data_IF_677316941105
#
_entry.id   IF_677316941105
#
_cell.length_a   1.000
_cell.length_b   1.000
_cell.length_c   1.000
_cell.angle_alpha   90.00
_cell.angle_beta   90.00
_cell.angle_gamma   90.00
#
_symmetry.space_group_name_H-M   'P 1'
#
loop_
_entity.id
_entity.type
_entity.pdbx_description
1 polymer ?
#
# COMPACT_ATOMS: atom_id res chain seq x y z
N UNK A 1 19.61 -83.03 21.67
CA UNK A 1 19.10 -82.22 20.12
C UNK A 1 17.80 -81.24 21.44
N UNK A 2 17.49 -80.61 20.57
CA UNK A 2 16.58 -79.33 20.56
C UNK A 2 16.65 -78.65 22.33
N UNK A 3 16.15 -76.96 22.09
CA UNK A 3 16.40 -76.19 20.97
C UNK A 3 16.43 -74.92 21.91
N UNK A 4 17.59 -73.78 20.92
CA UNK A 4 17.66 -72.55 21.66
C UNK A 4 16.12 -71.62 21.02
N UNK A 5 15.71 -71.04 22.09
CA UNK A 5 14.82 -70.09 21.77
C UNK A 5 15.06 -68.97 22.17
N UNK A 6 15.17 -68.51 21.23
CA UNK A 6 15.45 -66.60 20.79
C UNK A 6 14.50 -65.79 20.70
N UNK A 7 13.76 -65.14 21.85
CA UNK A 7 12.57 -64.43 21.60
C UNK A 7 13.56 -62.84 21.54
N UNK A 8 13.39 -63.22 20.14
CA UNK A 8 12.97 -60.96 19.56
C UNK A 8 11.93 -60.36 19.69
N UNK A 9 12.15 -59.74 20.66
CA UNK A 9 11.09 -58.44 20.58
C UNK A 9 11.44 -58.11 19.38
N UNK A 10 10.86 -58.34 18.42
CA UNK A 10 10.44 -56.89 17.43
C UNK A 10 9.75 -55.67 17.79
N UNK A 11 10.63 -54.42 17.94
CA UNK A 11 10.20 -53.03 17.96
C UNK A 11 9.25 -52.74 16.82
N UNK A 12 8.16 -52.64 16.62
CA UNK A 12 7.36 -51.99 15.85
C UNK A 12 7.35 -50.79 15.99
N UNK A 13 8.10 -49.94 15.07
CA UNK A 13 8.34 -48.32 14.38
C UNK A 13 7.10 -48.58 14.15
N UNK A 14 6.04 -47.74 14.77
CA UNK A 14 5.27 -46.82 14.21
C UNK A 14 5.09 -45.53 13.62
N UNK A 15 6.33 -45.38 12.46
CA UNK A 15 6.40 -44.23 11.53
C UNK A 15 4.68 -43.76 10.86
N UNK A 16 4.37 -43.02 12.60
CA UNK A 16 3.23 -42.33 12.27
C UNK A 16 3.44 -41.73 10.75
N UNK A 17 3.43 -41.75 9.53
CA UNK A 17 3.38 -40.45 8.60
C UNK A 17 2.52 -39.25 8.92
N UNK A 18 3.09 -38.37 9.24
CA UNK A 18 2.87 -37.01 9.73
C UNK A 18 2.19 -36.80 8.02
N UNK A 19 1.13 -36.79 7.48
CA UNK A 19 0.87 -36.05 6.50
C UNK A 19 0.89 -35.04 6.92
N UNK A 20 2.08 -34.60 6.36
CA UNK A 20 1.77 -33.12 6.03
C UNK A 20 0.53 -32.51 5.09
N UNK A 21 -0.72 -32.38 5.81
CA UNK A 21 -1.20 -31.11 5.29
C UNK A 21 -0.66 -30.27 4.45
N UNK A 22 -0.66 -30.38 3.05
CA UNK A 22 -0.08 -29.32 2.05
C UNK A 22 -1.18 -28.51 2.27
N UNK A 23 -1.07 -27.35 3.43
CA UNK A 23 -1.76 -26.29 2.98
C UNK A 23 -1.32 -25.54 1.98
N UNK A 24 -2.22 -25.83 0.75
CA UNK A 24 -2.16 -24.85 -0.36
C UNK A 24 -2.74 -23.56 0.31
N UNK A 25 -1.45 -22.67 1.29
CA UNK A 25 -2.22 -21.47 0.84
C UNK A 25 -2.44 -20.91 -0.19
N UNK A 26 -3.77 -21.12 -0.24
CA UNK A 26 -4.82 -20.16 -1.43
C UNK A 26 -4.44 -18.81 -0.34
N UNK A 27 -3.25 -17.99 -1.12
CA UNK A 27 -3.09 -17.05 -0.54
C UNK A 27 -4.02 -16.41 -1.20
N UNK A 28 -5.03 -15.25 -0.87
CA UNK A 28 -6.29 -14.58 -0.60
C UNK A 28 -5.29 -13.89 -2.56
N UNK A 29 -6.03 -13.19 -3.26
CA UNK A 29 -5.94 -12.38 -4.22
C UNK A 29 -5.55 -11.17 -3.66
N UNK A 30 -6.52 -10.73 -2.44
CA UNK A 30 -6.52 -9.46 -2.19
C UNK A 30 -5.13 -9.21 -1.09
N UNK A 31 -4.25 -10.17 -0.62
CA UNK A 31 -3.12 -9.90 0.22
C UNK A 31 -1.77 -9.64 -0.44
N UNK A 32 -1.19 -8.16 0.46
CA UNK A 32 -0.22 -7.46 -0.19
C UNK A 32 1.31 -8.52 0.57
N UNK A 33 2.32 -8.42 0.19
CA UNK A 33 3.77 -8.96 0.46
C UNK A 33 4.92 -7.84 0.52
N UNK A 34 4.76 -6.19 -0.23
CA UNK A 34 5.36 -5.31 -0.04
C UNK A 34 4.77 -4.39 -0.20
N UNK A 35 5.01 -3.07 0.29
CA UNK A 35 4.39 -1.47 0.20
C UNK A 35 5.72 -0.89 -0.26
N UNK A 36 6.45 -0.41 -1.38
CA UNK A 36 7.19 0.14 -1.32
C UNK A 36 6.83 2.17 -2.34
N UNK A 37 7.21 2.45 -1.13
CA UNK A 37 7.09 4.37 -2.01
C UNK A 37 8.69 4.68 -2.25
N UNK A 38 8.82 5.52 -3.53
CA UNK A 38 9.79 6.30 -3.74
C UNK A 38 9.27 7.41 -3.94
N UNK A 39 9.81 8.63 -3.73
CA UNK A 39 9.49 9.88 -4.29
C UNK A 39 11.06 10.99 -4.76
N UNK A 40 10.43 11.40 -6.40
CA UNK A 40 11.76 12.08 -6.40
C UNK A 40 11.55 13.30 -6.04
N UNK A 41 12.06 14.35 -4.98
CA UNK A 41 12.10 15.33 -4.34
C UNK A 41 12.62 16.72 -5.30
N UNK A 42 13.45 15.99 -6.24
CA UNK A 42 13.72 17.50 -7.51
C UNK A 42 12.57 18.37 -7.79
N UNK A 43 11.08 17.28 -7.43
CA UNK A 43 9.62 18.19 -7.89
C UNK A 43 9.10 19.10 -7.34
N UNK A 44 9.80 19.50 -5.73
CA UNK A 44 8.64 20.34 -4.77
C UNK A 44 9.60 21.12 -5.03
N UNK A 45 9.18 22.53 -6.05
CA UNK A 45 9.73 23.78 -6.26
C UNK A 45 9.28 24.54 -4.80
N UNK A 46 8.30 24.58 -4.25
CA UNK A 46 8.23 25.49 -3.06
C UNK A 46 8.84 25.21 -1.95
N UNK A 47 9.72 25.99 -1.21
CA UNK A 47 10.64 25.63 -0.66
C UNK A 47 9.79 25.53 1.07
N UNK A 48 8.83 26.29 1.47
CA UNK A 48 8.19 25.91 2.57
C UNK A 48 7.47 24.31 2.39
N UNK A 49 7.31 24.27 1.46
CA UNK A 49 6.63 22.87 1.13
C UNK A 49 8.22 21.83 1.51
N UNK A 50 8.82 22.14 0.92
CA UNK A 50 10.10 21.37 0.73
C UNK A 50 10.72 20.53 2.16
N UNK A 51 10.39 21.57 2.88
CA UNK A 51 10.70 21.34 4.41
C UNK A 51 9.92 20.79 5.32
N UNK A 52 8.24 20.54 4.94
CA UNK A 52 7.72 19.70 5.46
C UNK A 52 7.02 18.35 4.46
N UNK A 53 7.44 18.23 3.36
CA UNK A 53 7.15 17.12 2.51
C UNK A 53 8.64 15.98 2.22
N UNK A 54 9.63 16.28 3.26
CA UNK A 54 11.33 15.48 2.78
C UNK A 54 10.71 14.26 3.45
N UNK A 55 9.74 13.71 3.95
CA UNK A 55 9.86 12.20 4.37
C UNK A 55 8.08 11.59 4.11
N UNK A 56 7.80 12.12 2.91
CA UNK A 56 6.37 12.11 2.23
C UNK A 56 6.43 10.91 1.86
N UNK A 57 7.45 10.20 1.49
CA UNK A 57 8.14 8.56 1.09
C UNK A 57 7.30 7.54 2.13
N UNK A 58 7.91 8.03 3.26
CA UNK A 58 7.88 7.18 4.07
C UNK A 58 6.27 7.00 4.98
N UNK A 59 5.85 8.50 5.15
CA UNK A 59 4.08 8.86 5.76
C UNK A 59 3.67 7.97 4.94
N UNK A 60 3.68 8.16 3.30
CA UNK A 60 2.75 7.51 2.27
C UNK A 60 2.92 5.98 2.78
N UNK A 61 4.02 5.49 2.87
CA UNK A 61 4.20 4.11 2.84
C UNK A 61 3.42 3.35 4.13
N UNK A 62 3.52 4.19 5.23
CA UNK A 62 2.77 3.76 6.59
C UNK A 62 1.50 3.91 6.52
N UNK A 63 0.82 5.17 5.85
CA UNK A 63 -0.36 5.61 5.91
C UNK A 63 -1.15 4.35 4.52
N UNK A 64 -0.34 3.71 3.69
CA UNK A 64 -0.89 2.32 2.96
C UNK A 64 -1.19 1.25 3.39
N UNK A 65 -0.14 1.07 4.71
CA UNK A 65 0.65 -0.06 5.14
C UNK A 65 -1.07 -0.15 6.44
N UNK A 66 -1.07 0.61 7.26
CA UNK A 66 -2.13 1.15 8.05
C UNK A 66 -3.55 0.41 7.67
N UNK A 67 -3.60 0.84 6.36
CA UNK A 67 -5.05 0.34 5.57
C UNK A 67 -4.80 -1.09 4.88
N UNK A 68 -3.64 -1.37 4.73
CA UNK A 68 -3.42 -2.99 4.67
C UNK A 68 -3.29 -3.91 5.69
N UNK A 69 -3.23 -3.23 6.94
CA UNK A 69 -2.70 -4.26 7.88
C UNK A 69 -3.39 -5.06 8.07
N UNK A 70 -4.61 -5.51 7.87
CA UNK A 70 -4.91 -6.82 8.13
C UNK A 70 -5.19 -7.48 7.09
N UNK A 71 -4.56 -7.58 5.97
CA UNK A 71 -4.03 -8.03 4.77
C UNK A 71 -2.92 -7.90 4.61
N UNK A 72 -1.54 -7.38 5.16
CA UNK A 72 -0.30 -7.65 4.71
C UNK A 72 0.13 -9.24 5.54
N UNK A 73 0.74 -9.81 4.27
CA UNK A 73 1.46 -11.46 4.30
C UNK A 73 2.49 -11.56 3.73
N UNK A 74 3.33 -12.41 3.96
CA UNK A 74 4.66 -13.07 3.79
C UNK A 74 4.43 -13.07 1.82
N UNK A 75 3.38 -13.61 1.59
CA UNK A 75 3.04 -13.94 -0.25
C UNK A 75 2.10 -13.22 -0.10
N UNK A 76 1.92 -12.71 -1.65
CA UNK A 76 1.35 -11.76 -1.89
C UNK A 76 1.64 -10.86 -2.51
N UNK A 77 0.87 -9.65 -3.45
CA UNK A 77 1.25 -8.79 -4.53
C UNK A 77 1.99 -7.61 -3.89
N UNK A 78 2.65 -6.99 -4.49
CA UNK A 78 3.71 -6.02 -4.82
C UNK A 78 3.01 -4.83 -4.79
N UNK A 79 2.90 -3.79 -4.08
CA UNK A 79 2.67 -2.74 -4.45
C UNK A 79 3.94 -1.88 -4.71
N UNK A 80 3.87 -1.03 -5.78
CA UNK A 80 5.61 -0.32 -6.12
C UNK A 80 4.68 1.41 -6.07
N UNK A 81 5.10 2.33 -5.71
CA UNK A 81 4.30 3.43 -5.79
C UNK A 81 5.59 4.70 -6.32
N UNK A 82 5.88 5.07 -7.43
CA UNK A 82 6.99 6.29 -7.34
C UNK A 82 5.82 7.38 -7.78
N UNK A 83 6.34 8.25 -6.82
CA UNK A 83 5.63 10.00 -6.72
C UNK A 83 6.55 10.61 -7.70
N UNK A 84 6.04 10.99 -8.75
CA UNK A 84 6.59 11.82 -9.60
C UNK A 84 6.60 13.19 -9.71
N UNK A 85 5.34 13.84 -8.84
CA UNK A 85 5.02 15.39 -8.90
C UNK A 85 4.32 15.49 -7.44
N UNK A 86 4.84 16.13 -7.00
CA UNK A 86 3.83 17.15 -5.90
C UNK A 86 4.04 18.37 -6.47
N UNK A 87 2.48 19.39 -6.68
CA UNK A 87 2.41 20.47 -7.28
C UNK A 87 1.53 21.48 -5.76
N UNK A 88 2.21 22.38 -5.88
CA UNK A 88 1.77 23.56 -4.50
C UNK A 88 1.69 24.91 -5.00
N UNK A 89 0.37 24.86 -5.65
CA UNK A 89 -0.21 26.03 -6.25
C UNK A 89 0.43 27.42 -4.93
N UNK A 90 1.19 28.22 -5.55
CA UNK A 90 1.02 29.67 -4.39
C UNK A 90 -0.35 29.64 -4.02
N UNK A 91 -0.26 31.23 -2.97
CA UNK A 91 -1.51 31.57 -2.90
C UNK A 91 -1.95 32.91 -3.61
N UNK A 92 -1.19 33.20 -4.57
CA UNK A 92 -1.20 34.09 -5.91
C UNK A 92 -2.18 33.16 -6.85
N UNK A 93 -1.74 32.02 -7.63
CA UNK A 93 -1.72 31.16 -8.32
C UNK A 93 -3.17 31.06 -8.12
N UNK A 94 -3.76 30.28 -6.33
CA UNK A 94 -4.88 29.97 -5.83
C UNK A 94 -6.20 31.25 -5.99
N UNK A 95 -5.73 32.64 -6.04
CA UNK A 95 -6.34 33.56 -5.47
C UNK A 95 -6.88 33.86 -6.69
N UNK A 96 -6.35 33.76 -8.03
CA UNK A 96 -6.65 33.54 -9.54
C UNK A 96 -7.19 32.78 -10.24
N UNK A 97 -7.29 31.71 -9.47
CA UNK A 97 -7.55 29.96 -9.97
C UNK A 97 -6.89 29.18 -10.75
N UNK A 98 -5.60 29.90 -11.08
CA UNK A 98 -5.14 29.27 -12.17
C UNK A 98 -4.30 27.41 -11.95
N UNK A 99 -4.31 27.38 -10.85
CA UNK A 99 -3.73 26.00 -10.83
C UNK A 99 -3.99 25.69 -8.99
N UNK A 100 -4.15 24.24 -9.18
CA UNK A 100 -4.66 23.33 -8.71
C UNK A 100 -3.46 22.56 -7.89
N UNK A 101 -3.67 22.75 -6.24
CA UNK A 101 -2.18 21.60 -5.73
C UNK A 101 -2.59 20.47 -5.79
N UNK A 102 -1.90 19.40 -5.94
CA UNK A 102 -2.27 17.85 -6.18
C UNK A 102 -0.73 17.25 -5.53
N UNK A 103 -1.31 16.14 -5.46
CA UNK A 103 -0.10 14.90 -5.59
C UNK A 103 -0.52 13.88 -6.55
N UNK A 104 0.91 13.49 -7.21
CA UNK A 104 0.68 12.39 -8.33
C UNK A 104 1.68 11.48 -8.45
N UNK A 105 1.30 10.12 -7.92
CA UNK A 105 2.53 9.18 -8.34
C UNK A 105 1.58 7.86 -9.40
N UNK A 106 2.82 7.06 -9.92
CA UNK A 106 2.78 6.25 -10.60
C UNK A 106 2.55 4.77 -9.56
N UNK A 107 1.58 3.94 -9.70
CA UNK A 107 1.38 2.53 -9.32
C UNK A 107 1.51 1.62 -10.11
N UNK A 108 2.47 0.67 -9.23
CA UNK A 108 2.99 -0.61 -10.06
C UNK A 108 2.54 -2.06 -9.33
N UNK A 109 0.95 -2.74 -9.18
CA UNK A 109 0.43 -3.51 -8.99
C UNK A 109 1.03 -4.49 -9.53
N UNK A 110 2.06 -5.84 -8.71
CA UNK A 110 2.58 -6.68 -9.47
C UNK A 110 1.97 -8.16 -8.34
N UNK A 111 1.60 -9.01 -9.00
CA UNK A 111 0.96 -10.20 -8.56
C UNK A 111 2.15 -11.06 -9.09
N UNK A 112 2.12 -12.25 -7.76
CA UNK A 112 3.08 -13.13 -8.48
C UNK A 112 2.18 -14.44 -9.29
N UNK A 113 3.12 -14.20 -10.50
CA UNK A 113 2.56 -15.21 -11.14
C UNK A 113 2.89 -14.10 -12.81
N UNK A 114 2.95 -15.11 -14.06
CA UNK A 114 3.11 -14.70 -15.43
C UNK A 114 2.57 -13.49 -16.01
N UNK A 115 1.43 -12.91 -15.56
CA UNK A 115 0.53 -12.44 -16.13
C UNK A 115 -0.88 -10.83 -15.45
N UNK A 116 -0.31 -10.61 -14.29
CA UNK A 116 -1.33 -10.28 -13.22
C UNK A 116 -1.05 -8.95 -12.81
N UNK A 117 -0.16 -8.19 -13.53
CA UNK A 117 0.39 -6.98 -13.12
C UNK A 117 -0.54 -5.72 -14.17
N UNK A 118 -0.82 -4.82 -12.83
CA UNK A 118 -1.39 -3.76 -13.21
C UNK A 118 -0.62 -2.84 -13.08
N UNK A 119 -0.63 -1.24 -13.74
CA UNK A 119 -0.16 -0.07 -13.41
C UNK A 119 -1.06 1.03 -13.89
N UNK A 120 -0.89 1.94 -13.21
CA UNK A 120 -1.56 3.09 -13.40
C UNK A 120 -1.36 4.57 -12.74
N UNK A 121 -1.34 5.91 -13.18
CA UNK A 121 -0.82 6.90 -12.30
C UNK A 121 -2.75 7.27 -11.89
N UNK A 122 -1.97 7.66 -10.77
CA UNK A 122 -3.22 8.18 -9.41
C UNK A 122 -2.91 9.58 -9.28
N UNK A 123 -3.29 10.60 -9.52
CA UNK A 123 -3.39 11.89 -9.08
C UNK A 123 -4.71 12.26 -8.23
N UNK A 124 -4.01 12.52 -7.04
CA UNK A 124 -4.66 13.35 -5.50
C UNK A 124 -4.96 14.55 -5.47
N UNK A 125 -6.03 15.58 -5.70
CA UNK A 125 -6.56 16.66 -6.06
C UNK A 125 -6.60 17.73 -4.62
N UNK A 126 -6.22 18.41 -3.89
CA UNK A 126 -6.35 19.17 -2.47
C UNK A 126 -7.67 19.51 -2.46
N UNK A 127 -8.55 19.46 -3.25
CA UNK A 127 -10.22 19.77 -3.19
C UNK A 127 -11.07 17.99 -2.77
N UNK A 128 -9.85 16.87 -3.38
CA UNK A 128 -10.67 15.98 -3.02
C UNK A 128 -9.67 15.06 -1.66
N UNK A 129 -8.47 15.58 -0.64
CA UNK A 129 -7.76 15.64 0.48
C UNK A 129 -9.08 16.42 1.16
N UNK A 130 -9.67 17.41 0.77
CA UNK A 130 -10.83 18.27 2.06
C UNK A 130 -11.49 17.25 2.80
N UNK A 131 -12.04 16.12 1.98
CA UNK A 131 -13.25 15.25 2.86
C UNK A 131 -11.92 13.89 3.78
N UNK A 132 -10.78 14.16 4.27
CA UNK A 132 -9.84 14.11 5.10
C UNK A 132 -9.88 14.96 6.70
N UNK A 133 -10.01 16.43 6.27
CA UNK A 133 -9.64 17.40 7.43
C UNK A 133 -10.65 16.60 8.63
N UNK A 134 -10.00 16.77 9.40
CA UNK A 134 -10.70 16.92 11.32
C UNK A 134 -12.37 17.77 11.16
N UNK A 135 -13.23 17.01 11.76
CA UNK A 135 -15.00 17.80 12.11
C UNK A 135 -14.19 18.84 12.79
N UNK A 136 -15.11 19.91 11.83
CA UNK A 136 -14.73 21.46 12.74
C UNK A 136 -13.41 22.32 12.27
N UNK A 137 -12.88 21.64 11.44
CA UNK A 137 -11.88 22.79 10.73
C UNK A 137 -12.00 23.74 9.62
N UNK A 138 -11.82 24.64 9.76
CA UNK A 138 -12.46 26.07 9.19
C UNK A 138 -11.01 25.92 7.78
N UNK A 139 -11.49 25.29 6.41
CA UNK A 139 -11.05 25.42 5.33
C UNK A 139 -9.88 26.96 5.11
N UNK A 140 -10.56 27.84 5.75
CA UNK A 140 -10.02 29.68 5.37
C UNK A 140 -8.91 29.85 6.51
N UNK A 141 -8.56 28.73 7.37
CA UNK A 141 -7.28 28.75 7.99
C UNK A 141 -6.06 27.84 7.67
N UNK A 142 -6.14 26.85 6.79
CA UNK A 142 -5.16 25.64 6.16
C UNK A 142 -4.49 26.26 5.26
N UNK A 143 -3.20 26.66 5.31
CA UNK A 143 -2.35 26.36 4.40
C UNK A 143 -1.70 25.09 4.07
N UNK A 144 -1.14 25.57 2.87
CA UNK A 144 -0.53 24.52 2.49
C UNK A 144 1.30 23.74 2.95
N UNK A 145 1.65 24.53 3.84
CA UNK A 145 2.12 23.63 5.00
C UNK A 145 2.04 23.46 6.11
N UNK A 146 0.74 23.78 6.28
CA UNK A 146 0.23 22.73 7.69
C UNK A 146 -0.15 21.38 7.80
N UNK A 147 0.44 21.21 8.72
CA UNK A 147 0.04 19.53 9.40
C UNK A 147 -1.54 18.88 9.11
N UNK A 148 -2.43 19.87 8.84
CA UNK A 148 -3.58 19.25 8.54
C UNK A 148 -3.69 19.17 6.73
N UNK A 149 -3.47 19.81 6.24
CA UNK A 149 -3.31 19.49 5.12
C UNK A 149 -2.47 18.71 4.61
N UNK A 150 -1.52 18.30 4.90
CA UNK A 150 -0.23 16.93 4.68
C UNK A 150 -1.22 16.04 4.97
N UNK A 151 -1.38 16.19 6.62
CA UNK A 151 -2.01 14.82 6.88
C UNK A 151 -3.39 14.12 5.44
N UNK A 152 -4.15 15.16 5.14
CA UNK A 152 -5.13 14.77 4.60
C UNK A 152 -4.62 14.42 2.92
N UNK A 153 -3.89 14.66 2.81
CA UNK A 153 -3.28 14.69 0.85
C UNK A 153 -2.46 13.55 1.37
N UNK A 154 -1.81 13.26 2.24
CA UNK A 154 -1.05 11.61 2.20
C UNK A 154 -2.03 10.67 2.34
N UNK A 155 -3.56 10.91 3.52
CA UNK A 155 -4.66 9.98 3.72
C UNK A 155 -5.25 9.67 2.45
N UNK A 156 -5.69 11.13 1.23
CA UNK A 156 -6.08 10.76 0.71
C UNK A 156 -5.93 9.68 -0.54
N UNK A 157 -4.62 9.95 -0.89
CA UNK A 157 -3.96 9.37 -1.45
C UNK A 157 -3.78 7.67 -1.22
N UNK A 158 -3.12 7.50 0.06
CA UNK A 158 -3.06 6.21 0.81
C UNK A 158 -4.47 5.51 0.07
N UNK A 159 -5.67 6.33 0.94
CA UNK A 159 -7.43 5.65 0.63
C UNK A 159 -7.39 5.22 -0.72
N UNK A 160 -7.06 6.12 -2.20
CA UNK A 160 -7.42 6.06 -3.03
C UNK A 160 -6.29 4.88 -3.81
N UNK A 161 -5.08 4.64 -3.08
CA UNK A 161 -4.88 3.39 -3.46
C UNK A 161 -5.55 1.80 -3.34
N UNK A 162 -5.98 2.17 -2.00
CA UNK A 162 -6.66 0.75 -1.50
C UNK A 162 -7.71 0.35 -2.32
N UNK A 163 -8.96 1.66 -2.98
CA UNK A 163 -9.85 1.72 -3.43
C UNK A 163 -9.55 1.27 -4.74
N UNK A 164 -8.95 1.72 -5.59
CA UNK A 164 -8.50 1.36 -7.04
C UNK A 164 -7.74 -0.45 -6.76
N UNK A 165 -7.09 -0.75 -5.68
CA UNK A 165 -6.89 -2.48 -5.56
C UNK A 165 -8.13 -2.93 -5.47
N UNK A 166 -8.94 -2.60 -4.75
CA UNK A 166 -10.35 -3.25 -4.66
C UNK A 166 -11.12 -3.19 -5.83
N UNK A 167 -11.07 -2.27 -6.40
CA UNK A 167 -12.09 -2.16 -7.66
C UNK A 167 -11.19 -3.32 -8.71
N UNK A 168 -9.89 -3.33 -8.68
CA UNK A 168 -9.04 -4.06 -10.02
C UNK A 168 -9.37 -6.09 -9.85
N UNK A 169 -9.42 -5.71 -8.16
CA UNK A 169 -9.77 -7.13 -8.05
C UNK A 169 -11.27 -7.72 -8.39
N UNK A 170 -12.06 -6.77 -7.90
CA UNK A 170 -13.73 -7.41 -8.10
C UNK A 170 -13.53 -7.30 -9.72
N UNK A 171 -13.51 -7.09 -10.59
CA UNK A 171 -13.14 -7.19 -11.91
C UNK A 171 -13.02 -8.19 -12.58
N UNK A 172 -11.13 -8.90 -12.15
CA UNK A 172 -11.04 -10.38 -12.19
C UNK A 172 -11.83 -11.28 -11.76
N UNK A 173 -12.73 -11.32 -10.69
CA UNK A 173 -13.54 -12.55 -10.11
C UNK A 173 -14.82 -12.28 -11.07
N UNK A 174 -14.94 -11.74 -11.72
CA UNK A 174 -16.62 -11.96 -12.54
C UNK A 174 -15.71 -12.72 -13.54
N UNK A 175 -15.08 -12.91 -14.57
CA UNK A 175 -14.50 -13.52 -15.76
C UNK A 175 -14.36 -14.80 -15.44
#
# INVERSE_FOLDING_TARGET
>A
MKNLVLSTTAVIALMGSAAFAQTTSVVPASTVSLIEVTTDLEAIQNAEAAEVWVNIDADLALAIEARFAERMAAEGAEIIIDIDEVSLATSFEQAIGSEESYLQGDILYRVPGPDNNASYTLKVSSLQAQAFYPDGTSISDITQGSDIYYAAMIDAFADNVVRNLDASQEELATE
#
